data_IF_209222001248
#
_entry.id   IF_209222001248
#
_cell.length_a   1.000
_cell.length_b   1.000
_cell.length_c   1.000
_cell.angle_alpha   90.00
_cell.angle_beta   90.00
_cell.angle_gamma   90.00
#
_symmetry.space_group_name_H-M   'P 1'
#
loop_
_entity.id
_entity.type
_entity.pdbx_description
1 polymer ?
#
# COMPACT_ATOMS: atom_id res chain seq x y z
N UNK A 1 8.02 6.51 -30.47
CA UNK A 1 8.62 5.16 -30.54
C UNK A 1 8.41 3.65 -30.17
N UNK A 2 8.30 2.96 -31.51
CA UNK A 2 7.69 1.48 -31.03
C UNK A 2 9.20 0.45 -30.64
N UNK A 3 9.44 0.03 -29.05
CA UNK A 3 10.26 -0.82 -28.66
C UNK A 3 9.81 -2.39 -29.27
N UNK A 4 10.30 -3.35 -29.72
CA UNK A 4 9.97 -4.73 -29.79
C UNK A 4 11.11 -5.41 -29.27
N UNK A 5 10.94 -5.76 -28.15
CA UNK A 5 13.07 -6.75 -27.85
C UNK A 5 12.36 -8.05 -27.14
N UNK A 6 12.65 -9.29 -27.85
CA UNK A 6 12.69 -10.23 -26.54
C UNK A 6 13.29 -10.21 -25.21
N UNK A 7 14.75 -10.38 -25.52
CA UNK A 7 15.02 -9.90 -23.76
C UNK A 7 16.83 -8.94 -24.13
N UNK A 8 16.96 -8.21 -23.02
CA UNK A 8 17.93 -7.03 -23.51
C UNK A 8 18.59 -6.88 -21.82
N UNK A 9 19.66 -7.05 -21.74
CA UNK A 9 20.60 -7.37 -20.73
C UNK A 9 21.40 -5.55 -20.88
N UNK A 10 21.40 -4.61 -20.57
CA UNK A 10 22.11 -3.28 -20.16
C UNK A 10 22.79 -3.30 -18.69
N UNK A 11 24.09 -2.99 -18.86
CA UNK A 11 25.12 -2.31 -18.00
C UNK A 11 24.53 -1.30 -16.73
N UNK A 12 24.42 -0.05 -18.05
CA UNK A 12 23.91 1.31 -17.52
C UNK A 12 22.96 1.76 -18.75
N UNK A 13 22.19 2.76 -17.81
CA UNK A 13 21.11 3.66 -18.59
C UNK A 13 21.21 4.82 -18.12
N UNK A 14 21.92 6.01 -18.74
CA UNK A 14 22.36 7.41 -18.02
C UNK A 14 21.98 8.37 -19.20
N UNK A 15 20.34 8.49 -19.17
CA UNK A 15 19.48 9.93 -19.87
C UNK A 15 18.57 10.45 -19.00
N UNK A 16 18.39 12.04 -19.44
CA UNK A 16 17.55 12.69 -19.07
C UNK A 16 16.26 12.36 -19.08
N UNK A 17 15.72 11.47 -20.78
CA UNK A 17 14.30 11.63 -20.95
C UNK A 17 14.14 10.09 -21.91
N UNK A 18 13.37 9.28 -21.65
CA UNK A 18 13.12 8.39 -22.25
C UNK A 18 11.24 8.44 -22.76
N UNK A 19 10.84 9.12 -24.10
CA UNK A 19 9.63 9.37 -24.65
C UNK A 19 9.60 7.90 -25.85
N UNK A 20 8.72 7.27 -25.39
CA UNK A 20 7.78 6.15 -26.08
C UNK A 20 6.65 5.72 -26.40
N UNK A 21 5.94 5.45 -27.64
CA UNK A 21 4.91 5.23 -27.84
C UNK A 21 4.26 3.67 -27.11
N UNK A 22 5.31 2.59 -27.47
CA UNK A 22 4.64 1.25 -27.10
C UNK A 22 6.06 1.01 -27.08
N UNK A 23 6.01 -0.23 -25.47
CA UNK A 23 7.38 -0.89 -24.93
C UNK A 23 6.65 -2.15 -25.12
N UNK A 24 6.97 -3.22 -25.99
CA UNK A 24 7.30 -4.55 -26.08
C UNK A 24 8.02 -5.27 -25.45
N UNK A 25 8.50 -5.75 -24.60
CA UNK A 25 9.83 -6.53 -23.75
C UNK A 25 9.69 -7.59 -23.03
N UNK A 26 9.88 -8.67 -23.00
CA UNK A 26 9.19 -9.77 -22.29
C UNK A 26 10.11 -9.77 -21.01
N UNK A 27 11.84 -9.68 -21.62
CA UNK A 27 12.73 -9.83 -20.21
C UNK A 27 13.77 -8.50 -20.63
N UNK A 28 13.54 -7.96 -19.05
CA UNK A 28 14.88 -6.78 -18.84
C UNK A 28 15.66 -6.56 -17.86
N UNK A 29 17.27 -7.17 -17.96
CA UNK A 29 17.89 -6.72 -16.60
C UNK A 29 18.94 -5.53 -17.04
N UNK A 30 18.64 -5.02 -15.80
CA UNK A 30 19.81 -3.73 -15.93
C UNK A 30 20.41 -3.93 -14.44
N UNK A 31 21.51 -3.36 -14.54
CA UNK A 31 22.43 -2.89 -13.66
C UNK A 31 22.18 -1.70 -13.07
N UNK A 32 22.66 -0.52 -13.63
CA UNK A 32 22.11 1.06 -13.05
C UNK A 32 21.08 1.64 -14.11
N UNK A 33 20.46 2.16 -13.54
CA UNK A 33 19.55 3.64 -14.31
C UNK A 33 19.10 4.78 -13.36
N UNK A 34 19.70 5.89 -14.21
CA UNK A 34 20.01 6.65 -13.83
C UNK A 34 19.13 7.62 -15.12
N UNK A 35 17.88 7.98 -14.97
CA UNK A 35 16.26 8.54 -15.61
C UNK A 35 15.90 10.07 -14.69
N UNK A 36 15.63 10.94 -15.41
CA UNK A 36 14.86 12.12 -14.85
C UNK A 36 13.17 11.60 -15.29
N UNK A 37 13.25 11.18 -16.91
CA UNK A 37 12.00 11.11 -17.19
C UNK A 37 11.81 9.71 -17.72
N UNK A 38 10.71 9.48 -17.81
CA UNK A 38 10.06 8.38 -18.35
C UNK A 38 8.58 8.73 -18.79
N UNK A 39 8.27 8.83 -19.99
CA UNK A 39 7.34 9.20 -20.62
C UNK A 39 6.51 7.99 -21.63
N UNK A 40 5.75 6.88 -20.98
CA UNK A 40 5.27 5.91 -22.43
C UNK A 40 3.72 6.04 -22.49
N UNK A 41 3.47 5.44 -23.85
CA UNK A 41 1.85 5.61 -23.72
C UNK A 41 1.48 4.28 -23.23
N UNK A 42 1.63 2.74 -23.73
CA UNK A 42 1.58 1.47 -24.14
C UNK A 42 3.23 0.46 -23.17
N UNK A 43 2.71 -0.31 -22.15
CA UNK A 43 3.93 -1.08 -21.69
C UNK A 43 3.38 -2.62 -21.83
N UNK A 44 3.82 -3.60 -22.58
CA UNK A 44 3.56 -4.71 -22.14
C UNK A 44 4.64 -5.72 -22.04
N UNK A 45 4.89 -6.04 -20.86
CA UNK A 45 6.52 -6.70 -20.76
C UNK A 45 5.91 -7.54 -18.95
N UNK A 46 6.85 -8.56 -19.13
CA UNK A 46 6.69 -9.73 -17.92
C UNK A 46 7.39 -9.54 -16.93
N UNK A 47 8.93 -8.98 -16.98
CA UNK A 47 9.84 -9.02 -16.12
C UNK A 47 10.56 -7.86 -16.32
N UNK A 48 11.06 -7.46 -15.30
CA UNK A 48 11.86 -5.83 -15.32
C UNK A 48 12.74 -5.90 -14.34
N UNK A 49 14.02 -6.53 -14.16
CA UNK A 49 15.17 -6.80 -13.04
C UNK A 49 16.15 -5.91 -12.83
N UNK A 50 15.95 -4.90 -11.96
CA UNK A 50 16.89 -3.81 -11.55
C UNK A 50 17.63 -3.81 -10.72
N UNK A 51 19.50 -3.49 -10.83
CA UNK A 51 19.88 -3.64 -9.20
C UNK A 51 20.17 -2.29 -9.00
N UNK A 52 20.21 -1.44 -9.00
CA UNK A 52 19.99 -0.14 -8.60
C UNK A 52 19.13 1.17 -9.64
N UNK A 53 17.96 1.57 -9.11
CA UNK A 53 17.18 2.70 -10.03
C UNK A 53 17.36 4.08 -9.36
N UNK A 54 17.63 5.05 -9.87
CA UNK A 54 17.74 6.30 -9.35
C UNK A 54 16.44 6.75 -10.98
N UNK A 55 15.19 7.13 -10.40
CA UNK A 55 14.10 7.40 -11.39
C UNK A 55 12.76 8.62 -10.84
N UNK A 56 13.43 9.75 -11.28
CA UNK A 56 12.63 10.98 -10.76
C UNK A 56 11.07 10.67 -10.93
N UNK A 57 10.56 10.50 -12.17
CA UNK A 57 9.40 10.27 -12.48
C UNK A 57 9.14 9.07 -13.43
N UNK A 58 8.30 8.52 -13.58
CA UNK A 58 7.46 7.53 -14.43
C UNK A 58 6.06 8.02 -14.69
N UNK A 59 5.76 8.14 -16.41
CA UNK A 59 4.10 8.58 -16.32
C UNK A 59 3.93 7.56 -17.48
N UNK A 60 3.07 7.16 -17.20
CA UNK A 60 2.41 5.45 -18.17
C UNK A 60 1.12 5.72 -18.27
N UNK A 61 0.34 5.80 -19.88
CA UNK A 61 -1.19 5.40 -20.03
C UNK A 61 -1.66 4.26 -19.90
N UNK A 62 -0.91 2.68 -20.00
CA UNK A 62 -1.62 1.88 -19.96
C UNK A 62 -0.31 0.63 -19.99
N UNK A 63 -0.66 0.08 -18.63
CA UNK A 63 0.51 -1.40 -18.14
C UNK A 63 -1.12 -2.62 -18.62
N UNK A 64 -0.31 -3.70 -18.97
CA UNK A 64 -1.15 -5.10 -18.92
C UNK A 64 -0.62 -6.18 -18.18
N UNK A 65 0.60 -6.18 -17.63
CA UNK A 65 1.57 -7.12 -16.59
C UNK A 65 2.73 -6.17 -16.61
N UNK A 66 3.11 -6.18 -15.22
CA UNK A 66 4.41 -5.74 -14.89
C UNK A 66 5.06 -6.15 -13.60
N UNK A 67 5.89 -7.04 -13.56
CA UNK A 67 6.99 -7.28 -12.53
C UNK A 67 8.37 -6.47 -12.12
N UNK A 68 8.21 -5.78 -11.29
CA UNK A 68 9.50 -5.20 -11.31
C UNK A 68 10.22 -5.63 -9.92
N UNK A 69 11.45 -6.21 -9.85
CA UNK A 69 12.25 -7.10 -9.27
C UNK A 69 13.78 -6.02 -8.88
N UNK A 70 13.43 -5.37 -7.65
CA UNK A 70 14.74 -4.06 -7.81
C UNK A 70 15.45 -3.99 -6.53
N UNK A 71 16.75 -4.22 -6.16
CA UNK A 71 17.52 -3.99 -5.10
C UNK A 71 17.60 -2.94 -4.24
N UNK A 72 17.81 -1.68 -4.86
CA UNK A 72 17.62 -0.24 -4.09
C UNK A 72 17.09 0.97 -5.28
N UNK A 73 16.15 1.42 -4.90
CA UNK A 73 15.20 2.87 -5.07
C UNK A 73 15.64 4.15 -4.58
N UNK A 74 16.52 5.14 -4.83
CA UNK A 74 16.08 6.29 -4.24
C UNK A 74 15.44 7.36 -4.42
N UNK A 75 14.56 7.30 -5.30
CA UNK A 75 13.23 7.86 -5.47
C UNK A 75 12.78 7.43 -6.59
N UNK A 76 11.22 7.12 -6.36
CA UNK A 76 10.47 6.84 -7.79
C UNK A 76 8.95 7.11 -7.30
N UNK A 77 8.27 8.02 -8.29
CA UNK A 77 7.25 8.78 -8.45
C UNK A 77 6.56 8.14 -9.54
N UNK A 78 5.42 7.79 -9.43
CA UNK A 78 4.27 6.30 -10.72
C UNK A 78 3.28 7.19 -11.00
N UNK A 79 3.33 7.90 -12.36
CA UNK A 79 1.88 8.34 -12.55
C UNK A 79 1.18 7.06 -13.43
N UNK A 80 0.32 6.39 -13.27
CA UNK A 80 -0.45 5.54 -14.45
C UNK A 80 -2.28 5.83 -14.14
N UNK A 81 -2.53 5.38 -15.28
CA UNK A 81 -3.99 5.90 -16.14
C UNK A 81 -4.07 3.74 -15.88
N UNK A 82 -4.13 3.24 -16.20
CA UNK A 82 -4.48 1.66 -15.98
C UNK A 82 -3.63 0.74 -16.05
N UNK A 83 -3.58 -0.13 -15.00
CA UNK A 83 -3.09 -1.42 -14.81
C UNK A 83 -4.28 -2.33 -14.82
N UNK A 84 -3.58 -3.53 -15.04
CA UNK A 84 -3.91 -4.52 -15.15
C UNK A 84 -3.60 -5.34 -13.71
N UNK A 85 -2.41 -5.94 -14.33
CA UNK A 85 -1.21 -6.47 -12.78
C UNK A 85 0.06 -5.50 -12.83
N UNK A 86 0.00 -5.24 -11.42
CA UNK A 86 1.29 -4.82 -10.83
C UNK A 86 1.87 -5.22 -9.93
N UNK A 87 3.12 -6.43 -9.69
CA UNK A 87 4.12 -7.29 -8.59
C UNK A 87 4.93 -5.87 -8.57
N UNK A 88 5.59 -5.64 -7.30
CA UNK A 88 6.81 -4.95 -7.21
C UNK A 88 7.65 -5.84 -5.62
N UNK A 89 8.57 -6.27 -6.10
CA UNK A 89 9.58 -6.76 -5.31
C UNK A 89 10.32 -5.90 -4.72
N UNK A 90 11.29 -5.45 -3.58
CA UNK A 90 12.19 -4.35 -3.13
C UNK A 90 12.75 -4.36 -2.16
N UNK A 91 13.81 -5.12 -2.33
CA UNK A 91 14.90 -4.86 -1.22
C UNK A 91 14.69 -3.49 -0.58
N UNK A 92 15.32 -2.43 -0.93
CA UNK A 92 15.08 -1.19 -0.26
C UNK A 92 14.42 0.17 -1.32
N UNK A 93 13.62 1.06 -0.69
CA UNK A 93 13.45 2.24 -0.92
C UNK A 93 13.17 3.73 -0.29
N UNK A 94 13.92 4.26 -0.82
CA UNK A 94 13.63 5.67 0.39
C UNK A 94 12.34 6.55 0.29
N UNK A 95 12.00 6.75 -1.32
CA UNK A 95 10.87 6.97 -0.98
C UNK A 95 10.03 6.79 -2.63
N UNK A 96 8.54 5.86 -2.51
CA UNK A 96 7.99 5.68 -3.40
C UNK A 96 6.69 6.25 -3.37
N UNK A 97 6.03 7.26 -4.36
CA UNK A 97 5.16 7.60 -4.50
C UNK A 97 4.07 6.80 -5.94
N UNK A 98 2.83 6.78 -5.54
CA UNK A 98 1.96 5.95 -6.99
C UNK A 98 0.91 6.50 -7.28
N UNK A 99 0.65 7.15 -8.20
CA UNK A 99 -0.53 7.78 -8.02
C UNK A 99 -1.70 6.94 -9.38
N UNK A 100 -2.80 6.31 -9.10
CA UNK A 100 -3.34 5.68 -10.20
C UNK A 100 -4.68 6.26 -10.68
N UNK A 101 -5.27 5.97 -11.69
CA UNK A 101 -6.64 5.60 -11.88
C UNK A 101 -7.34 4.51 -11.83
N UNK A 102 -6.91 3.02 -12.15
CA UNK A 102 -7.62 2.48 -12.17
C UNK A 102 -6.16 1.11 -12.05
N UNK A 103 -6.32 0.29 -11.47
CA UNK A 103 -5.66 -1.14 -11.12
C UNK A 103 -6.31 -2.09 -11.08
N UNK A 104 -6.80 -3.66 -11.70
CA UNK A 104 -7.03 -4.71 -11.48
C UNK A 104 -6.48 -5.47 -10.09
N UNK A 105 -5.09 -5.71 -10.30
CA UNK A 105 -4.13 -6.12 -9.32
C UNK A 105 -2.77 -5.34 -8.37
N UNK A 106 -2.80 -5.11 -7.52
CA UNK A 106 -1.34 -4.92 -7.14
C UNK A 106 -0.94 -5.63 -5.94
N UNK A 107 0.26 -6.15 -6.33
CA UNK A 107 0.94 -6.87 -4.55
C UNK A 107 2.72 -6.10 -5.21
N UNK A 108 2.54 -5.55 -3.14
CA UNK A 108 3.70 -5.08 -3.07
C UNK A 108 4.67 -5.77 -1.73
N UNK A 109 5.66 -6.59 -2.38
CA UNK A 109 6.83 -7.32 -1.41
C UNK A 109 7.91 -6.19 -1.06
N UNK A 110 8.25 -5.98 -0.06
CA UNK A 110 9.45 -5.61 0.49
C UNK A 110 10.04 -5.34 1.51
N UNK A 111 11.43 -4.80 1.71
CA UNK A 111 12.06 -5.24 2.55
C UNK A 111 12.33 -3.66 3.80
N UNK A 112 12.26 -2.98 3.19
CA UNK A 112 12.43 -1.80 4.08
C UNK A 112 11.97 -0.53 2.78
N UNK A 113 11.31 -0.02 3.64
CA UNK A 113 10.33 1.79 2.94
C UNK A 113 10.87 2.93 3.61
N UNK A 114 11.45 3.80 3.47
CA UNK A 114 11.21 5.01 4.29
C UNK A 114 10.08 5.66 4.14
N UNK A 115 9.36 5.85 3.28
CA UNK A 115 8.20 7.05 2.51
C UNK A 115 7.36 5.77 1.17
N UNK A 116 6.22 5.71 1.78
CA UNK A 116 5.08 5.14 1.08
C UNK A 116 4.05 6.19 0.81
N UNK A 117 3.74 6.66 -0.04
CA UNK A 117 2.31 7.52 -0.41
C UNK A 117 1.54 6.76 -1.61
N UNK A 118 0.39 6.41 -1.18
CA UNK A 118 -0.56 5.92 -2.44
C UNK A 118 -1.93 6.73 -2.68
N UNK A 119 -2.07 7.22 -3.93
CA UNK A 119 -3.47 7.75 -4.51
C UNK A 119 -3.81 7.49 -5.52
N UNK A 120 -5.10 6.49 -4.97
CA UNK A 120 -5.37 5.37 -6.23
C UNK A 120 -7.20 5.70 -5.99
N UNK A 121 -7.32 5.97 -7.55
CA UNK A 121 -8.70 6.02 -7.66
C UNK A 121 -10.13 4.99 -7.39
N UNK A 122 -9.67 4.03 -8.15
CA UNK A 122 -10.05 2.09 -8.01
C UNK A 122 -9.06 1.55 -8.26
N UNK A 123 -9.00 0.39 -7.20
CA UNK A 123 -8.57 -1.20 -7.21
C UNK A 123 -9.29 -1.95 -6.82
N UNK A 124 -8.97 -3.28 -7.86
CA UNK A 124 -9.98 -4.47 -7.08
C UNK A 124 -9.19 -5.00 -5.91
N UNK A 125 -8.12 -5.25 -5.99
CA UNK A 125 -7.04 -6.27 -5.08
C UNK A 125 -5.82 -5.80 -4.74
N UNK A 126 -5.55 -4.94 -3.63
CA UNK A 126 -4.20 -4.52 -3.27
C UNK A 126 -3.76 -5.51 -1.89
N UNK A 127 -2.48 -5.98 -1.95
CA UNK A 127 -1.27 -6.83 -1.33
C UNK A 127 -0.03 -5.73 -0.86
N UNK A 128 -0.20 -5.74 0.32
CA UNK A 128 1.30 -4.86 1.17
C UNK A 128 1.90 -6.20 2.05
N UNK A 129 3.14 -6.58 1.59
CA UNK A 129 3.95 -7.07 2.49
C UNK A 129 5.19 -6.23 2.71
N UNK A 130 5.31 -6.01 4.17
CA UNK A 130 6.20 -4.96 4.22
C UNK A 130 6.91 -5.69 5.17
N UNK A 131 8.43 -5.79 5.39
CA UNK A 131 9.02 -6.13 6.85
C UNK A 131 9.41 -4.60 7.55
N UNK A 132 9.99 -3.43 7.03
CA UNK A 132 9.83 -2.15 7.83
C UNK A 132 9.52 -0.99 7.19
N UNK A 133 8.31 -0.27 7.84
CA UNK A 133 8.19 1.32 6.74
C UNK A 133 8.18 1.93 8.09
N UNK A 134 9.13 2.99 7.32
CA UNK A 134 8.97 4.98 8.68
C UNK A 134 7.22 5.69 8.40
N UNK A 135 6.92 5.30 7.10
CA UNK A 135 5.61 6.32 6.71
C UNK A 135 5.13 5.58 5.85
N UNK A 136 3.67 5.19 5.96
CA UNK A 136 2.72 4.70 4.96
C UNK A 136 1.38 5.77 5.13
N UNK A 137 1.52 6.63 3.78
CA UNK A 137 -0.25 7.11 3.45
C UNK A 137 -0.70 6.22 2.66
N UNK A 138 -2.00 6.20 2.80
CA UNK A 138 -2.86 5.53 1.97
C UNK A 138 -4.28 6.08 1.25
N UNK A 139 -4.30 6.68 0.28
CA UNK A 139 -6.04 7.58 -0.21
C UNK A 139 -6.68 7.03 -1.19
N UNK A 140 -7.42 6.42 -1.34
CA UNK A 140 -8.22 5.68 -1.89
C UNK A 140 -10.18 5.66 -2.32
N UNK A 141 -10.32 6.35 -3.16
CA UNK A 141 -11.85 6.38 -3.65
C UNK A 141 -12.63 5.19 -3.58
N UNK A 142 -11.87 3.87 -4.42
CA UNK A 142 -12.72 2.86 -4.16
C UNK A 142 -11.87 1.58 -4.17
N UNK A 143 -11.98 0.39 -3.36
CA UNK A 143 -11.55 -0.75 -3.60
C UNK A 143 -12.30 -2.02 -3.19
N UNK A 144 -12.03 -3.40 -3.44
CA UNK A 144 -12.68 -4.11 -3.02
C UNK A 144 -12.06 -5.32 -1.81
N UNK A 145 -10.96 -5.41 -2.57
CA UNK A 145 -10.08 -5.90 -1.17
C UNK A 145 -8.61 -5.17 -1.11
N UNK A 146 -8.37 -5.15 0.37
CA UNK A 146 -6.99 -4.82 0.81
C UNK A 146 -6.70 -5.90 1.83
N UNK A 147 -5.39 -6.12 1.76
CA UNK A 147 -4.42 -6.67 3.10
C UNK A 147 -3.10 -6.10 2.76
N UNK A 148 -2.98 -5.92 4.46
CA UNK A 148 -1.63 -5.25 4.63
C UNK A 148 -0.90 -6.03 5.66
N UNK A 149 0.39 -6.58 5.39
CA UNK A 149 0.93 -7.06 6.52
C UNK A 149 2.15 -6.77 6.33
N UNK A 150 2.53 -6.80 7.54
CA UNK A 150 4.10 -5.82 8.22
C UNK A 150 4.41 -5.92 9.37
N UNK A 151 6.04 -6.24 9.24
CA UNK A 151 6.35 -6.37 10.77
C UNK A 151 6.97 -5.42 11.41
N UNK A 152 7.17 -4.09 10.95
CA UNK A 152 7.12 -2.84 11.44
C UNK A 152 6.97 -1.53 11.04
N UNK A 153 5.92 -0.66 11.50
CA UNK A 153 5.35 0.73 10.93
C UNK A 153 5.65 1.45 12.10
N UNK A 154 6.37 2.39 11.48
CA UNK A 154 6.23 3.74 12.52
C UNK A 154 4.91 4.71 12.43
N UNK A 155 4.27 5.13 11.14
CA UNK A 155 3.35 5.88 11.00
C UNK A 155 2.32 5.15 10.18
N UNK A 156 1.27 4.67 9.93
CA UNK A 156 0.23 4.55 9.02
C UNK A 156 -0.46 5.61 9.05
N UNK A 157 -1.10 6.37 8.22
CA UNK A 157 -2.40 6.99 7.48
C UNK A 157 -3.03 6.30 6.47
N UNK A 158 -4.34 6.17 6.02
CA UNK A 158 -5.35 5.64 5.40
C UNK A 158 -6.79 6.43 5.13
N UNK A 159 -7.01 7.42 4.39
CA UNK A 159 -7.94 7.61 4.13
C UNK A 159 -8.91 7.40 2.83
N UNK A 160 -10.05 6.45 3.26
CA UNK A 160 -10.79 5.43 2.56
C UNK A 160 -12.14 5.82 2.14
N UNK A 161 -12.38 6.66 0.83
CA UNK A 161 -14.03 6.36 1.11
C UNK A 161 -15.04 5.38 0.61
N UNK A 162 -14.52 4.24 -0.19
CA UNK A 162 -15.15 2.62 -0.35
C UNK A 162 -14.43 1.89 0.01
N UNK A 163 -14.80 0.71 0.76
CA UNK A 163 -13.71 -0.36 0.53
C UNK A 163 -14.89 -1.59 1.22
N UNK A 164 -14.65 -2.77 0.37
CA UNK A 164 -15.59 -4.26 0.85
C UNK A 164 -14.62 -4.41 2.12
N UNK A 165 -13.73 -4.97 1.84
CA UNK A 165 -12.90 -6.14 2.67
C UNK A 165 -11.48 -5.40 3.33
N UNK A 166 -11.18 -5.10 4.76
CA UNK A 166 -9.82 -4.87 4.92
C UNK A 166 -8.99 -5.76 5.60
N UNK A 167 -8.22 -6.11 5.62
CA UNK A 167 -7.04 -6.72 6.63
C UNK A 167 -5.95 -6.43 7.15
N UNK A 168 -5.33 -6.22 7.85
CA UNK A 168 -4.41 -5.47 8.67
C UNK A 168 -3.55 -6.04 9.78
N UNK A 169 -2.84 -6.91 9.40
CA UNK A 169 -1.87 -8.05 10.12
C UNK A 169 -0.42 -7.19 10.68
N UNK A 170 -0.11 -6.65 11.74
CA UNK A 170 1.29 -5.97 12.21
C UNK A 170 1.55 -6.28 13.54
N UNK A 171 3.34 -6.80 13.22
CA UNK A 171 3.75 -6.78 14.56
C UNK A 171 3.92 -5.92 15.40
N UNK A 172 4.54 -4.61 15.10
CA UNK A 172 5.09 -3.48 15.83
C UNK A 172 3.80 -2.20 14.88
N UNK A 173 3.39 -1.57 15.39
CA UNK A 173 3.16 0.00 15.09
C UNK A 173 3.08 1.12 16.16
N UNK A 174 3.64 2.51 15.49
CA UNK A 174 4.00 3.22 16.41
C UNK A 174 2.46 4.03 16.45
N UNK A 175 2.21 4.52 15.04
CA UNK A 175 0.91 5.48 15.07
C UNK A 175 0.05 4.38 13.90
N UNK A 176 -1.52 4.39 14.09
CA UNK A 176 -2.16 4.50 12.76
C UNK A 176 -3.34 4.87 13.23
N UNK A 177 -3.91 5.51 11.89
CA UNK A 177 -4.98 6.74 11.57
C UNK A 177 -5.36 5.80 10.55
N UNK A 178 -6.90 5.72 10.79
CA UNK A 178 -7.81 5.11 9.72
C UNK A 178 -8.95 6.05 9.66
N UNK A 179 -8.77 6.77 8.45
CA UNK A 179 -10.09 7.35 8.25
C UNK A 179 -11.31 6.70 7.05
N UNK A 180 -12.46 5.95 7.28
CA UNK A 180 -13.26 5.43 6.00
C UNK A 180 -14.78 5.90 6.10
N UNK A 181 -15.10 5.92 4.58
CA UNK A 181 -16.98 6.53 4.59
C UNK A 181 -17.49 5.17 4.76
N UNK A 182 -17.16 4.29 3.84
CA UNK A 182 -17.84 3.13 3.64
C UNK A 182 -17.20 1.70 3.96
N UNK A 183 -17.22 0.76 4.80
CA UNK A 183 -16.43 -0.44 4.93
C UNK A 183 -17.32 -1.53 5.53
N UNK A 184 -17.28 -3.01 4.10
CA UNK A 184 -17.99 -4.02 4.82
C UNK A 184 -17.86 -4.58 5.99
N UNK A 185 -16.74 -4.84 5.67
CA UNK A 185 -15.46 -6.13 6.72
C UNK A 185 -14.03 -4.99 6.99
N UNK A 186 -13.81 -5.45 8.34
CA UNK A 186 -12.71 -4.62 8.82
C UNK A 186 -12.01 -6.05 9.73
N UNK A 187 -10.83 -6.27 9.64
CA UNK A 187 -10.21 -7.03 10.48
C UNK A 187 -8.83 -6.23 11.11
N UNK A 188 -8.66 -6.65 12.09
CA UNK A 188 -7.19 -5.98 12.67
C UNK A 188 -6.77 -6.65 13.80
N UNK A 189 -5.36 -7.37 13.10
CA UNK A 189 -5.04 -8.17 14.16
C UNK A 189 -3.23 -7.86 14.63
N UNK A 190 -3.08 -7.08 15.36
CA UNK A 190 -1.84 -6.49 15.65
C UNK A 190 -0.85 -6.76 17.55
N UNK A 191 0.27 -6.81 17.23
CA UNK A 191 0.58 -7.07 18.37
C UNK A 191 1.13 -6.61 19.54
N UNK A 192 1.68 -4.93 19.08
CA UNK A 192 2.12 -4.00 19.85
C UNK A 192 1.31 -2.40 18.78
N UNK A 193 0.98 -2.27 19.68
CA UNK A 193 0.24 -0.41 18.61
C UNK A 193 0.29 0.01 19.73
N UNK A 194 1.31 1.49 19.57
CA UNK A 194 0.99 2.58 20.89
C UNK A 194 -0.25 3.48 20.64
N UNK A 195 -0.64 3.94 19.43
CA UNK A 195 -1.86 4.67 19.35
C UNK A 195 -2.49 3.80 17.86
N UNK A 196 -3.97 3.88 18.23
CA UNK A 196 -4.89 3.73 17.10
C UNK A 196 -6.18 4.48 17.19
N UNK A 197 -6.39 5.26 15.85
CA UNK A 197 -7.13 6.10 15.50
C UNK A 197 -7.93 5.49 14.65
N UNK A 198 -9.50 5.66 14.74
CA UNK A 198 -10.57 5.32 13.83
C UNK A 198 -11.60 6.17 13.72
N UNK A 199 -11.90 6.96 12.58
CA UNK A 199 -13.29 6.85 12.74
C UNK A 199 -13.89 6.81 11.03
N UNK A 200 -14.99 5.89 11.29
CA UNK A 200 -15.81 5.27 10.36
C UNK A 200 -17.27 5.87 10.06
N UNK A 201 -17.51 6.22 9.21
CA UNK A 201 -18.86 6.36 8.94
C UNK A 201 -20.06 5.36 8.47
N UNK A 202 -19.77 4.21 8.24
CA UNK A 202 -20.60 3.52 7.93
C UNK A 202 -20.08 1.74 8.02
N UNK A 203 -20.10 0.73 9.17
CA UNK A 203 -19.57 -0.35 8.85
C UNK A 203 -20.12 -1.34 9.36
N UNK A 204 -20.23 -2.83 8.59
CA UNK A 204 -21.01 -3.61 9.21
C UNK A 204 -20.25 -4.87 10.15
N UNK A 205 -19.31 -5.11 9.72
CA UNK A 205 -17.79 -5.89 10.52
C UNK A 205 -16.97 -5.56 10.91
N UNK A 206 -16.93 -5.48 12.16
CA UNK A 206 -15.41 -4.96 12.94
C UNK A 206 -14.91 -6.21 13.75
N UNK A 207 -13.67 -7.05 13.44
CA UNK A 207 -12.87 -7.47 14.50
C UNK A 207 -11.34 -6.64 14.85
N UNK A 208 -11.20 -6.64 15.75
CA UNK A 208 -10.07 -5.74 16.47
C UNK A 208 -9.33 -6.73 17.62
N UNK A 209 -7.65 -7.83 17.07
CA UNK A 209 -7.53 -8.46 18.02
C UNK A 209 -6.45 -7.56 18.26
N UNK A 210 -5.70 -7.08 19.36
CA UNK A 210 -4.29 -6.70 20.18
C UNK A 210 -3.96 -7.11 21.02
N UNK A 211 -2.58 -7.61 21.14
CA UNK A 211 -1.95 -7.92 22.27
C UNK A 211 -1.67 -6.60 23.51
N UNK A 212 -0.65 -5.45 23.02
CA UNK A 212 -0.26 -4.72 23.62
C UNK A 212 -1.30 -3.52 22.77
N UNK A 213 -1.88 -2.14 23.83
CA UNK A 213 -1.97 -1.06 23.32
C UNK A 213 -1.90 0.14 24.30
N UNK A 214 -1.19 1.51 24.10
CA UNK A 214 -1.59 2.60 24.87
C UNK A 214 -2.47 3.34 24.87
N UNK A 215 -3.15 3.99 23.77
CA UNK A 215 -4.08 4.53 23.02
C UNK A 215 -4.72 4.34 21.86
N UNK A 216 -6.35 4.08 21.97
CA UNK A 216 -6.84 3.42 21.69
C UNK A 216 -8.02 4.63 21.30
N UNK A 217 -8.67 5.02 20.35
CA UNK A 217 -9.67 5.95 19.99
C UNK A 217 -10.51 5.73 18.49
N UNK A 218 -11.89 5.23 18.61
CA UNK A 218 -12.74 4.57 17.75
C UNK A 218 -13.70 5.24 17.95
N UNK A 219 -14.38 6.17 16.35
CA UNK A 219 -15.51 6.92 16.30
C UNK A 219 -16.17 6.29 15.35
N UNK A 220 -17.14 5.55 15.55
CA UNK A 220 -18.07 4.80 14.56
C UNK A 220 -19.37 5.54 14.74
N UNK A 221 -20.08 5.83 13.27
CA UNK A 221 -21.47 6.45 13.38
C UNK A 221 -22.15 5.44 12.99
N UNK A 222 -22.37 4.19 12.37
CA UNK A 222 -22.80 3.04 11.91
C UNK A 222 -22.20 1.64 12.19
N UNK A 223 -22.36 1.27 13.10
CA UNK A 223 -21.80 -0.58 13.03
C UNK A 223 -22.46 -1.35 13.33
N UNK A 224 -22.68 -2.76 12.60
CA UNK A 224 -23.81 -3.86 12.85
C UNK A 224 -22.92 -4.90 13.76
N UNK A 225 -21.89 -5.17 14.17
CA UNK A 225 -20.98 -5.88 14.56
C UNK A 225 -19.81 -5.05 15.03
N UNK A 226 -19.34 -5.81 16.36
CA UNK A 226 -18.18 -5.36 16.59
C UNK A 226 -17.32 -6.28 17.93
N UNK A 227 -16.26 -6.60 17.28
CA UNK A 227 -15.79 -7.08 18.28
C UNK A 227 -14.11 -6.88 18.51
N UNK A 228 -13.68 -6.37 20.16
CA UNK A 228 -12.29 -5.92 20.86
C UNK A 228 -11.90 -6.77 21.21
N UNK A 229 -10.93 -7.64 21.17
CA UNK A 229 -10.19 -8.42 22.11
C UNK A 229 -9.03 -8.15 22.67
N UNK A 230 -8.55 -7.35 23.99
CA UNK A 230 -7.22 -6.20 24.04
C UNK A 230 -6.80 -7.22 25.10
N UNK A 231 -5.38 -8.09 25.25
CA UNK A 231 -5.02 -9.03 26.34
C UNK A 231 -4.10 -8.35 26.96
N UNK A 232 -2.69 -7.16 27.01
CA UNK A 232 -2.46 -6.54 27.72
C UNK A 232 -2.31 -5.05 28.03
N UNK A 233 -3.35 -4.30 28.97
CA UNK A 233 -4.13 -3.27 29.16
C UNK A 233 -3.39 -2.81 30.71
N UNK A 234 -2.27 -1.90 30.49
CA UNK A 234 -1.78 -1.06 31.84
C UNK A 234 -2.61 -0.08 32.30
N UNK A 235 -1.88 0.19 33.53
CA UNK A 235 -2.79 1.70 34.36
C UNK A 235 -2.82 2.67 33.15
N UNK A 236 -1.83 3.18 32.42
CA UNK A 236 -1.64 4.42 31.38
C UNK A 236 -2.44 4.04 30.09
N UNK A 237 -3.21 2.89 29.71
CA UNK A 237 -3.93 2.93 28.66
C UNK A 237 -5.21 3.45 28.37
N UNK A 238 -5.48 4.26 27.34
CA UNK A 238 -6.41 4.88 27.29
C UNK A 238 -7.30 4.23 25.80
N UNK A 239 -8.60 3.82 26.18
CA UNK A 239 -9.50 3.32 25.21
C UNK A 239 -10.69 4.37 25.18
N UNK A 240 -10.99 4.62 24.05
CA UNK A 240 -12.44 5.12 23.72
C UNK A 240 -12.89 4.60 22.51
N UNK A 241 -14.34 4.30 22.37
CA UNK A 241 -15.14 3.70 21.52
C UNK A 241 -16.49 4.50 21.53
N UNK A 242 -16.95 5.13 20.74
CA UNK A 242 -18.10 5.71 20.28
C UNK A 242 -18.89 5.25 19.14
N UNK A 243 -19.91 4.86 20.13
CA UNK A 243 -20.81 4.51 18.52
C UNK A 243 -22.28 5.37 18.82
N UNK A 244 -23.02 5.60 17.67
CA UNK A 244 -23.84 5.83 17.07
C UNK A 244 -25.18 5.34 17.59
N UNK A 245 -25.05 3.79 17.13
CA UNK A 245 -26.06 3.17 16.89
C UNK A 245 -25.80 1.76 16.95
N UNK A 246 -26.26 0.94 17.69
CA UNK A 246 -25.88 -0.86 18.30
C UNK A 246 -25.66 -1.32 19.37
N UNK A 247 -25.16 -2.83 19.27
CA UNK A 247 -24.54 -3.46 20.20
C UNK A 247 -23.79 -3.96 20.42
N UNK A 248 -22.92 -3.57 21.58
CA UNK A 248 -21.31 -3.47 21.53
C UNK A 248 -21.07 -4.76 22.44
N UNK A 249 -19.97 -5.79 21.78
CA UNK A 249 -19.52 -6.88 22.84
C UNK A 249 -17.93 -6.48 23.25
N UNK A 250 -17.91 -5.91 23.90
CA UNK A 250 -16.17 -5.78 24.41
C UNK A 250 -16.28 -7.18 25.27
N UNK A 251 -14.69 -7.91 24.76
CA UNK A 251 -14.79 -8.77 25.91
C UNK A 251 -13.21 -8.28 25.93
N UNK A 252 -12.96 -8.10 27.19
CA UNK A 252 -11.68 -7.92 28.06
C UNK A 252 -11.32 -9.62 28.31
N UNK A 253 -10.02 -9.96 28.54
CA UNK A 253 -9.62 -10.81 28.82
C UNK A 253 -8.15 -11.14 29.74
#
# INVERSE_FOLDING_TARGET
MNIDIMNIDIMNIDTMNIDTMNIDIMNMDIMNIDIMNIEIMNIDTMNIDIMNMDIMNIDIMNIEIMNIDTMNIDIMNIDIMNIDIMNIDIMNIDTMDIDTMNIDTMDIDTMNIDIMNMDIMNIDIMNIDIINIDTMNIDIMNIDTMNINTMNIDIMNMDIMNIDIMNIDIINIDTMNIDIMNIDTMNIDTMNINTMNMDIMNMDIMNIDIMNIDTMNIDIMNIDIINIDIINIDSNTHLSVKLTRQTLTIVKT
#
